data_IF_724754912693
#
_entry.id   IF_724754912693
#
_cell.length_a   1.000
_cell.length_b   1.000
_cell.length_c   1.000
_cell.angle_alpha   90.00
_cell.angle_beta   90.00
_cell.angle_gamma   90.00
#
_symmetry.space_group_name_H-M   'P 1'
#
loop_
_entity.id
_entity.type
_entity.pdbx_description
1 polymer ?
#
# COMPACT_ATOMS: atom_id res chain seq x y z
N UNK A 1 -17.47 5.63 23.90
CA UNK A 1 -16.75 5.17 22.39
C UNK A 1 -17.70 4.29 21.25
N UNK A 2 -18.57 4.01 21.38
CA UNK A 2 -19.18 3.44 20.57
C UNK A 2 -19.77 4.63 19.51
N UNK A 3 -20.13 6.02 20.67
CA UNK A 3 -20.78 7.30 19.60
C UNK A 3 -19.67 7.19 18.85
N UNK A 4 -18.43 7.61 18.56
CA UNK A 4 -17.23 7.94 17.46
C UNK A 4 -17.24 7.00 16.29
N UNK A 5 -17.62 5.52 16.64
CA UNK A 5 -17.44 4.61 15.50
C UNK A 5 -18.70 4.50 14.63
N UNK A 6 -19.72 4.67 15.50
CA UNK A 6 -21.10 4.48 14.60
C UNK A 6 -21.16 5.98 13.78
N UNK A 7 -20.51 7.54 14.18
CA UNK A 7 -20.24 8.27 13.05
C UNK A 7 -19.34 8.70 12.09
N UNK A 8 -18.71 7.29 12.23
CA UNK A 8 -17.60 7.28 10.73
C UNK A 8 -16.68 7.99 11.16
N UNK A 9 -15.74 8.08 12.32
CA UNK A 9 -14.57 8.64 12.36
C UNK A 9 -13.50 7.95 13.23
N UNK A 10 -13.72 6.64 13.76
CA UNK A 10 -13.04 5.84 13.96
C UNK A 10 -13.54 4.39 13.78
N UNK A 11 -12.40 3.39 13.40
CA UNK A 11 -12.21 2.12 12.92
C UNK A 11 -11.43 1.53 13.47
N UNK A 12 -12.41 0.48 14.15
CA UNK A 12 -11.77 -1.11 15.12
C UNK A 12 -10.28 -1.74 14.59
N UNK A 13 -9.91 -1.92 15.07
CA UNK A 13 -8.21 -2.91 14.54
C UNK A 13 -7.58 -3.53 15.62
N UNK A 14 -7.32 -4.78 15.92
CA UNK A 14 -7.42 -5.29 17.03
C UNK A 14 -6.64 -5.00 18.11
N UNK A 15 -7.27 -4.47 18.79
CA UNK A 15 -6.22 -3.64 19.87
C UNK A 15 -5.85 -2.44 19.89
N UNK A 16 -6.78 -1.33 18.48
CA UNK A 16 -6.17 -0.03 18.59
C UNK A 16 -7.76 0.63 17.67
N UNK A 17 -7.74 1.74 18.12
CA UNK A 17 -8.83 2.68 17.54
C UNK A 17 -7.90 3.73 16.39
N UNK A 18 -8.02 3.40 14.98
CA UNK A 18 -7.32 4.55 14.39
C UNK A 18 -8.43 5.31 13.67
N UNK A 19 -8.22 6.63 13.49
CA UNK A 19 -8.89 7.72 12.76
C UNK A 19 -9.24 7.48 11.47
N UNK A 20 -10.58 7.51 11.00
CA UNK A 20 -11.38 7.56 10.15
C UNK A 20 -10.13 9.13 9.26
N UNK A 21 -9.10 8.69 8.71
CA UNK A 21 -8.00 9.55 8.05
C UNK A 21 -8.67 9.08 6.37
N UNK A 22 -9.31 9.93 5.28
CA UNK A 22 -9.82 10.06 4.32
C UNK A 22 -9.21 8.92 3.75
N UNK A 23 -10.57 7.85 3.34
CA UNK A 23 -9.98 6.73 2.20
C UNK A 23 -9.97 7.04 1.09
N UNK A 24 -9.62 8.50 0.39
CA UNK A 24 -8.92 8.64 -0.47
C UNK A 24 -7.31 8.37 -0.47
N UNK A 25 -6.77 7.12 -1.13
CA UNK A 25 -5.19 6.92 -1.19
C UNK A 25 -4.16 8.23 -1.42
N UNK A 26 -4.66 9.06 -2.34
CA UNK A 26 -3.81 10.33 -3.01
C UNK A 26 -3.57 11.00 -1.78
N UNK A 27 -4.58 11.84 -0.99
CA UNK A 27 -4.38 12.48 0.21
C UNK A 27 -3.70 12.06 1.14
N UNK A 28 -3.85 9.69 1.79
CA UNK A 28 -2.66 9.72 2.53
C UNK A 28 -1.75 9.55 1.81
N UNK A 29 -1.40 9.32 0.46
CA UNK A 29 0.20 9.10 -0.34
C UNK A 29 0.65 10.97 0.58
N UNK A 30 0.30 12.31 0.48
CA UNK A 30 0.72 13.37 0.89
C UNK A 30 1.16 13.39 2.10
N UNK A 31 0.43 12.90 3.05
CA UNK A 31 0.55 13.10 4.84
C UNK A 31 1.78 12.44 5.17
N UNK A 32 2.99 12.78 5.73
CA UNK A 32 4.16 11.94 5.86
C UNK A 32 4.98 11.51 4.55
N UNK A 33 4.54 12.24 3.59
CA UNK A 33 5.88 11.60 2.20
C UNK A 33 7.13 11.19 2.50
N UNK A 34 7.48 12.15 3.06
CA UNK A 34 9.16 12.03 3.41
C UNK A 34 9.41 11.13 4.27
N UNK A 35 8.81 10.49 5.02
CA UNK A 35 9.07 9.04 6.31
C UNK A 35 8.38 8.53 5.57
N UNK A 36 7.51 8.18 4.84
CA UNK A 36 7.19 7.37 3.96
C UNK A 36 7.93 6.65 3.15
N UNK A 37 8.40 7.69 2.27
CA UNK A 37 9.71 7.49 1.00
C UNK A 37 10.55 6.74 1.95
N UNK A 38 11.02 7.56 2.69
CA UNK A 38 12.01 7.29 3.45
C UNK A 38 12.39 5.37 3.82
N UNK A 39 11.08 4.93 4.42
CA UNK A 39 10.58 3.78 4.77
C UNK A 39 10.36 3.02 3.79
N UNK A 40 9.80 3.47 2.21
CA UNK A 40 9.83 2.53 1.48
C UNK A 40 11.50 2.03 0.86
N UNK A 41 12.00 3.34 0.64
CA UNK A 41 13.70 3.16 -0.01
C UNK A 41 14.39 2.28 0.95
N UNK A 42 14.49 2.32 2.14
CA UNK A 42 15.13 1.07 3.36
C UNK A 42 14.52 -0.06 3.40
N UNK A 43 13.46 -0.69 2.67
CA UNK A 43 12.00 -1.93 2.55
C UNK A 43 12.85 -2.63 1.49
N UNK A 44 12.84 -1.62 0.19
CA UNK A 44 13.57 -1.86 -1.04
C UNK A 44 14.79 -2.63 -0.63
N UNK A 45 15.90 -1.87 -0.40
CA UNK A 45 17.38 -2.34 0.15
C UNK A 45 17.60 -3.53 0.53
N UNK A 46 16.31 -4.14 1.50
CA UNK A 46 16.40 -5.44 1.78
C UNK A 46 15.46 -6.68 1.13
N UNK A 47 15.26 -6.56 -0.31
CA UNK A 47 14.36 -6.93 -1.45
C UNK A 47 15.67 -7.17 -2.36
N UNK A 48 16.28 -8.51 -2.42
CA UNK A 48 17.07 -8.93 -3.93
C UNK A 48 16.84 -9.06 -5.19
N UNK A 49 17.67 -8.87 -5.62
CA UNK A 49 17.03 -8.89 -7.75
C UNK A 49 16.33 -10.27 -7.42
N UNK A 50 15.59 -10.48 -8.42
CA UNK A 50 14.53 -11.58 -9.32
C UNK A 50 13.64 -12.15 -8.19
N UNK A 51 13.84 -11.10 -6.85
CA UNK A 51 12.45 -11.88 -5.27
C UNK A 51 11.15 -11.45 -6.03
N UNK A 52 10.31 -12.24 -5.71
CA UNK A 52 8.85 -12.16 -5.48
C UNK A 52 8.08 -11.55 -4.02
N UNK A 53 8.05 -10.53 -4.11
CA UNK A 53 7.19 -9.20 -2.91
C UNK A 53 5.61 -9.19 -2.89
N UNK A 54 4.92 -9.84 -2.16
CA UNK A 54 3.62 -9.66 -1.88
C UNK A 54 3.45 -8.28 -1.00
N UNK A 55 2.44 -7.41 -1.63
CA UNK A 55 2.51 -6.36 -1.06
C UNK A 55 1.07 -5.85 -0.92
N UNK A 56 0.76 -5.57 0.35
CA UNK A 56 -0.83 -5.56 0.74
C UNK A 56 -0.88 -3.82 0.56
N UNK A 57 -2.34 -3.16 0.32
CA UNK A 57 -2.53 -1.85 0.05
C UNK A 57 -2.11 -0.76 1.36
N UNK A 58 -2.37 0.04 1.20
CA UNK A 58 -2.37 1.42 1.74
C UNK A 58 -0.73 2.41 1.36
N UNK A 59 -1.15 3.52 1.57
CA UNK A 59 -0.24 4.68 1.26
C UNK A 59 1.52 4.56 1.39
N UNK A 60 1.75 3.94 2.57
CA UNK A 60 3.04 3.42 2.72
C UNK A 60 3.85 1.86 1.80
N UNK A 61 2.46 1.05 1.35
CA UNK A 61 3.06 0.37 0.33
C UNK A 61 2.93 0.82 -0.77
N UNK A 62 1.84 1.70 -1.62
CA UNK A 62 2.04 2.04 -2.64
C UNK A 62 3.75 2.42 -2.97
N UNK A 63 4.24 3.08 -1.89
CA UNK A 63 5.35 3.91 -2.51
C UNK A 63 6.81 3.08 -2.32
N UNK A 64 6.60 2.20 -1.29
CA UNK A 64 7.58 0.43 -1.80
C UNK A 64 6.87 -0.17 -3.02
N UNK A 65 5.72 -0.47 -3.29
CA UNK A 65 5.27 -0.83 -4.99
C UNK A 65 6.46 -0.27 -6.10
N UNK A 66 5.78 1.31 -6.22
CA UNK A 66 6.76 2.66 -6.86
C UNK A 66 8.27 1.79 -6.71
N UNK A 67 9.04 1.99 -6.07
CA UNK A 67 10.14 2.33 -5.76
C UNK A 67 10.23 0.66 -6.26
N UNK A 68 10.02 -0.44 -6.37
CA UNK A 68 10.30 -1.59 -6.36
C UNK A 68 10.10 -1.82 -7.78
N UNK A 69 8.82 -1.44 -7.97
CA UNK A 69 8.77 -1.25 -9.52
C UNK A 69 9.48 -0.30 -10.95
N UNK A 70 9.86 0.59 -10.39
CA UNK A 70 11.00 1.23 -11.26
C UNK A 70 12.32 0.62 -11.43
N UNK A 71 12.82 0.20 -10.07
CA UNK A 71 13.78 -0.92 -10.66
C UNK A 71 13.93 -1.79 -11.22
N UNK A 72 12.22 -2.12 -11.12
CA UNK A 72 12.15 -2.92 -12.95
C UNK A 72 12.89 -4.97 -12.69
N UNK A 73 13.44 -4.87 -11.45
CA UNK A 73 14.03 -6.51 -11.54
C UNK A 73 13.10 -7.24 -10.07
N UNK A 74 11.88 -7.21 -10.03
CA UNK A 74 11.38 -7.95 -9.13
C UNK A 74 9.80 -8.58 -10.15
N UNK A 75 8.91 -9.81 -9.36
CA UNK A 75 7.88 -9.49 -9.22
C UNK A 75 6.95 -9.00 -8.05
N UNK A 76 5.99 -8.71 -8.82
CA UNK A 76 5.24 -8.24 -7.42
C UNK A 76 4.08 -8.69 -7.38
N UNK A 77 3.41 -9.08 -6.11
CA UNK A 77 2.06 -9.67 -5.86
C UNK A 77 1.21 -8.75 -5.03
N UNK A 78 -0.14 -8.40 -5.47
CA UNK A 78 -0.88 -7.32 -4.82
C UNK A 78 -2.38 -7.98 -4.93
N UNK A 79 -3.16 -7.76 -3.94
CA UNK A 79 -4.11 -7.58 -3.49
C UNK A 79 -5.12 -6.10 -4.01
N UNK A 80 -4.33 -5.15 -4.01
CA UNK A 80 -4.59 -3.80 -4.14
C UNK A 80 -4.70 -3.31 -5.91
N UNK A 81 -5.93 -3.31 -6.47
CA UNK A 81 -6.18 -2.61 -7.23
C UNK A 81 -5.52 -1.17 -8.01
N UNK A 82 -5.68 -0.72 -7.06
CA UNK A 82 -5.00 0.68 -6.90
C UNK A 82 -3.43 0.48 -7.35
N UNK A 83 -2.68 -0.36 -6.54
CA UNK A 83 -1.03 -0.47 -6.27
C UNK A 83 -1.21 -0.70 -8.07
N UNK A 84 -1.91 -1.91 -7.90
CA UNK A 84 -1.25 -2.40 -9.68
C UNK A 84 -1.66 -1.72 -10.53
N UNK A 85 -2.63 -0.61 -10.72
CA UNK A 85 -2.77 0.34 -11.30
C UNK A 85 -1.49 1.48 -11.80
N UNK A 86 -1.62 1.85 -10.06
CA UNK A 86 -0.12 2.36 -10.44
C UNK A 86 1.50 2.17 -10.32
N UNK A 87 1.30 0.83 -10.93
CA UNK A 87 2.82 0.28 -11.10
C UNK A 87 2.52 -0.11 -12.92
N UNK A 88 1.42 -0.29 -13.29
CA UNK A 88 1.28 -1.10 -14.04
C UNK A 88 1.68 -0.62 -16.03
N UNK A 89 2.77 0.34 -15.76
CA UNK A 89 3.55 1.17 -17.23
C UNK A 89 4.95 1.10 -16.77
N UNK A 90 5.18 0.12 -15.30
CA UNK A 90 6.92 -0.40 -15.59
C UNK A 90 7.08 -1.50 -15.84
N UNK A 91 8.90 -1.88 -16.07
CA UNK A 91 9.28 -2.79 -16.47
C UNK A 91 8.95 -4.52 -14.95
N UNK A 92 8.62 -4.16 -14.30
CA UNK A 92 8.19 -4.85 -13.10
C UNK A 92 7.11 -5.95 -13.44
N UNK A 93 7.35 -7.40 -13.30
CA UNK A 93 6.30 -8.55 -13.48
C UNK A 93 5.33 -7.96 -11.92
N UNK A 94 4.05 -7.96 -12.49
CA UNK A 94 2.97 -8.30 -11.66
C UNK A 94 2.18 -8.79 -11.80
N UNK A 95 1.43 -9.26 -10.69
CA UNK A 95 0.48 -10.54 -9.96
C UNK A 95 -0.75 -9.41 -9.64
N UNK A 96 -1.62 -9.14 -10.08
CA UNK A 96 -2.69 -9.04 -9.17
C UNK A 96 -3.82 -9.91 -8.91
N UNK A 97 -3.83 -9.86 -7.21
CA UNK A 97 -4.72 -11.23 -6.65
C UNK A 97 -5.98 -10.76 -7.02
N UNK A 98 -7.01 -11.72 -7.70
CA UNK A 98 -8.63 -11.59 -7.74
C UNK A 98 -9.11 -12.26 -6.40
N UNK A 99 -10.05 -12.15 -6.38
CA UNK A 99 -11.05 -12.13 -5.45
C UNK A 99 -12.84 -11.87 -5.56
N UNK A 100 -13.29 -11.80 -4.23
CA UNK A 100 -15.24 -11.62 -4.29
C UNK A 100 -14.56 -10.03 -3.45
N UNK A 101 -15.64 -9.21 -4.04
CA UNK A 101 -15.42 -8.15 -3.01
C UNK A 101 -16.57 -8.12 -2.16
N UNK A 102 -16.09 -7.62 -0.48
CA UNK A 102 -17.53 -7.92 -0.01
C UNK A 102 -17.42 -6.69 0.43
N UNK A 103 -18.52 -6.37 0.74
CA UNK A 103 -19.55 -5.30 1.41
C UNK A 103 -19.05 -4.65 2.88
#
# INVERSE_FOLDING_TARGET
LNFLEQQGYLKRVHGAATALQSDDIDTRLEVRFDIKQTLANKAADLVAPNETVLIEGGSANALLARTLAERGDVTIITPSAYIAHLIRNTSANIILLGGVYQH
#
